data_IF_601351436313
#
_entry.id   IF_601351436313
#
_cell.length_a   1.000
_cell.length_b   1.000
_cell.length_c   1.000
_cell.angle_alpha   90.00
_cell.angle_beta   90.00
_cell.angle_gamma   90.00
#
_symmetry.space_group_name_H-M   'P 1'
#
loop_
_entity.id
_entity.type
_entity.pdbx_description
1 polymer ?
#
# COMPACT_ATOMS: atom_id res chain seq x y z
N UNK A 1 10.87 -13.09 -1.47
CA UNK A 1 11.72 -12.77 -1.57
C UNK A 1 11.85 -11.66 -0.71
N UNK A 2 11.93 -10.40 -0.58
CA UNK A 2 11.58 -9.54 0.32
C UNK A 2 10.85 -8.31 0.42
N UNK A 3 10.32 -7.36 0.96
CA UNK A 3 9.51 -6.39 0.24
C UNK A 3 10.75 -5.45 0.10
N UNK A 4 11.70 -5.31 0.44
CA UNK A 4 13.05 -3.92 0.21
C UNK A 4 13.34 -4.69 -1.30
N UNK A 5 13.33 -6.18 -1.62
CA UNK A 5 13.36 -6.22 -3.34
C UNK A 5 12.46 -6.41 -4.09
N UNK A 6 11.04 -5.84 -3.78
CA UNK A 6 9.62 -6.20 -3.99
C UNK A 6 8.24 -5.55 -3.50
N UNK A 7 8.53 -4.31 -4.27
CA UNK A 7 7.15 -3.37 -3.61
C UNK A 7 5.91 -4.63 -4.23
N UNK A 8 4.85 -4.43 -3.85
CA UNK A 8 3.35 -5.50 -4.25
C UNK A 8 2.63 -4.39 -4.72
N UNK A 9 1.97 -4.33 -5.98
CA UNK A 9 1.39 -3.48 -6.91
C UNK A 9 0.39 -4.02 -7.30
N UNK A 10 -0.60 -3.67 -6.85
CA UNK A 10 -2.60 -3.54 -7.05
C UNK A 10 -2.87 -2.27 -7.54
N UNK A 11 -3.46 -2.24 -9.30
CA UNK A 11 -4.47 -1.58 -9.61
C UNK A 11 -5.95 -2.08 -9.53
N UNK A 12 -6.63 -0.70 -8.65
CA UNK A 12 -8.44 -0.88 -8.66
C UNK A 12 -8.90 0.34 -9.44
N UNK A 13 -9.87 0.23 -10.10
CA UNK A 13 -10.38 1.00 -10.92
C UNK A 13 -11.76 1.48 -10.15
N UNK A 14 -11.83 2.81 -9.41
CA UNK A 14 -12.72 3.59 -9.09
C UNK A 14 -14.13 3.08 -9.30
N UNK A 15 -15.79 3.76 -9.01
CA UNK A 15 -16.81 3.49 -9.17
C UNK A 15 -16.81 4.74 -10.08
N UNK A 16 -16.16 5.35 -9.98
CA UNK A 16 -16.31 6.55 -11.05
C UNK A 16 -15.39 6.89 -12.26
N UNK A 17 -14.52 5.70 -12.43
CA UNK A 17 -13.81 4.70 -13.41
C UNK A 17 -12.09 5.81 -13.30
N UNK A 18 -11.71 6.00 -12.65
CA UNK A 18 -10.66 6.67 -11.80
C UNK A 18 -9.75 5.33 -11.31
N UNK A 19 -8.52 5.34 -12.00
CA UNK A 19 -7.17 3.91 -11.86
C UNK A 19 -6.40 4.88 -10.32
N UNK A 20 -6.71 3.95 -9.22
CA UNK A 20 -5.76 4.18 -8.37
C UNK A 20 -4.86 3.04 -8.20
N UNK A 21 -3.39 3.44 -8.49
CA UNK A 21 -2.21 2.15 -7.67
C UNK A 21 -2.11 1.88 -5.98
N UNK A 22 -2.07 0.75 -5.80
CA UNK A 22 -2.08 0.16 -4.33
C UNK A 22 -0.57 -0.12 -4.26
N UNK A 23 0.41 0.92 -3.66
CA UNK A 23 1.70 0.33 -3.99
C UNK A 23 1.68 -0.17 -2.15
N UNK A 24 2.27 -1.69 -1.60
CA UNK A 24 2.72 -1.84 -0.44
C UNK A 24 4.14 -2.73 -0.56
N UNK A 25 5.07 -2.28 0.43
CA UNK A 25 6.43 -2.05 0.05
C UNK A 25 7.50 -1.26 1.36
N UNK A 26 8.54 -1.64 0.93
CA UNK A 26 9.39 -0.72 1.70
C UNK A 26 9.35 0.86 1.16
N UNK A 27 9.30 1.86 1.32
CA UNK A 27 9.70 2.81 1.09
C UNK A 27 10.75 3.59 0.40
N UNK A 28 11.08 4.07 -0.69
CA UNK A 28 12.25 4.84 -1.16
C UNK A 28 12.21 6.24 -0.57
N UNK A 29 13.14 6.01 0.49
CA UNK A 29 14.25 6.66 1.02
C UNK A 29 15.47 7.85 0.20
N UNK A 30 15.55 9.02 -0.32
CA UNK A 30 17.09 9.30 -0.66
C UNK A 30 18.12 9.23 0.13
N UNK A 31 17.61 9.72 1.68
CA UNK A 31 18.56 9.51 2.94
C UNK A 31 18.73 8.28 3.61
N UNK A 32 18.03 6.77 3.63
CA UNK A 32 18.29 6.31 4.37
C UNK A 32 18.21 4.99 3.15
N UNK A 33 19.53 4.33 3.32
CA UNK A 33 19.21 2.75 1.83
C UNK A 33 18.54 2.06 2.66
N UNK A 34 17.73 1.62 1.64
CA UNK A 34 16.40 1.02 1.24
C UNK A 34 16.46 -0.59 2.61
N UNK A 35 17.89 -1.20 2.60
CA UNK A 35 18.43 -2.22 3.30
C UNK A 35 18.19 -2.22 4.69
N UNK A 36 18.04 -0.59 5.28
CA UNK A 36 18.31 0.15 6.61
C UNK A 36 16.95 0.50 7.54
N UNK A 37 16.02 0.03 6.08
CA UNK A 37 14.38 0.71 6.43
C UNK A 37 13.66 -0.34 7.22
N UNK A 38 12.86 -0.34 7.92
CA UNK A 38 11.74 -1.90 8.47
C UNK A 38 10.63 -1.23 8.34
N UNK A 39 10.36 -0.28 7.91
CA UNK A 39 9.26 0.21 7.66
C UNK A 39 8.39 -0.18 6.34
N UNK A 40 7.43 -0.80 6.64
CA UNK A 40 6.64 -1.36 5.30
C UNK A 40 5.22 -0.04 5.17
N UNK A 41 4.76 0.26 3.93
CA UNK A 41 3.80 1.60 3.98
C UNK A 41 2.65 0.78 3.00
N UNK A 42 1.64 1.54 2.98
CA UNK A 42 0.98 1.53 1.77
C UNK A 42 0.68 3.02 1.39
N UNK A 43 1.25 2.96 0.05
CA UNK A 43 0.84 4.38 -0.89
C UNK A 43 -0.17 4.60 -2.18
N UNK A 44 -0.97 4.97 -2.44
CA UNK A 44 -1.94 5.12 -3.05
C UNK A 44 -1.65 6.16 -4.19
N UNK A 45 -1.65 5.56 -5.40
CA UNK A 45 -1.34 6.47 -6.24
C UNK A 45 -2.16 6.66 -7.19
N UNK A 46 -2.27 8.16 -7.81
CA UNK A 46 -2.98 8.14 -9.19
C UNK A 46 -2.01 9.57 -10.03
N UNK A 47 -2.43 9.37 -11.17
CA UNK A 47 -1.54 10.51 -12.26
C UNK A 47 -0.18 10.72 -11.85
N UNK A 48 0.68 9.81 -11.39
CA UNK A 48 1.91 9.80 -10.98
C UNK A 48 1.83 11.00 -9.52
N UNK A 49 1.23 10.83 -8.96
CA UNK A 49 0.97 11.59 -7.53
C UNK A 49 0.33 10.70 -6.33
N UNK A 50 1.48 10.53 -5.23
CA UNK A 50 0.83 9.96 -4.34
C UNK A 50 -0.46 10.85 -3.70
N UNK A 51 -1.66 9.99 -3.14
CA UNK A 51 -3.18 10.53 -3.06
C UNK A 51 -2.99 10.10 -1.46
N UNK A 52 -2.56 9.31 -0.85
CA UNK A 52 -2.25 8.48 0.67
C UNK A 52 -1.27 7.85 0.56
N UNK A 53 -0.59 7.85 1.26
CA UNK A 53 0.70 6.76 2.23
C UNK A 53 -0.07 6.52 3.77
N UNK A 54 0.09 5.31 4.23
CA UNK A 54 0.43 5.09 5.68
C UNK A 54 1.50 4.17 6.22
N UNK A 55 2.01 4.08 7.24
CA UNK A 55 2.66 3.11 7.52
C UNK A 55 1.99 2.23 7.64
N UNK A 56 2.61 0.63 8.23
CA UNK A 56 1.53 -0.83 8.40
C UNK A 56 2.69 -1.15 9.38
N UNK A 57 1.98 -2.18 10.05
CA UNK A 57 2.48 -3.39 11.30
C UNK A 57 3.46 -4.50 10.62
N UNK A 58 3.54 -4.35 9.61
CA UNK A 58 3.93 -5.54 8.84
C UNK A 58 5.78 -4.99 8.83
N UNK A 59 6.16 -6.13 9.13
CA UNK A 59 7.75 -6.69 8.82
C UNK A 59 7.73 -6.38 7.18
N UNK A 60 9.42 -6.50 6.99
CA UNK A 60 9.58 -6.54 5.24
C UNK A 60 9.91 -7.81 4.72
N UNK A 61 9.80 -8.45 5.31
CA UNK A 61 9.64 -10.01 5.35
C UNK A 61 8.12 -10.75 4.65
N UNK A 62 7.06 -9.77 5.11
CA UNK A 62 5.97 -10.54 5.53
C UNK A 62 5.13 -9.91 4.05
N UNK A 63 5.99 -10.59 2.91
CA UNK A 63 5.35 -10.58 1.68
C UNK A 63 3.66 -11.19 1.13
N UNK A 64 3.17 -12.40 1.93
CA UNK A 64 2.06 -12.77 1.40
C UNK A 64 0.80 -11.66 2.24
N UNK A 65 1.48 -11.52 3.73
CA UNK A 65 0.41 -10.64 4.40
C UNK A 65 0.28 -9.03 3.67
N UNK A 66 1.23 -8.68 2.87
CA UNK A 66 1.31 -7.28 2.07
C UNK A 66 0.50 -7.86 0.75
N UNK A 67 0.75 -8.91 0.10
CA UNK A 67 -0.08 -8.91 -0.94
C UNK A 67 -1.51 -8.94 -0.52
N UNK A 68 -2.20 -9.74 0.79
CA UNK A 68 -3.40 -9.75 1.36
C UNK A 68 -4.00 -8.34 1.59
N UNK A 69 -3.27 -7.46 1.85
CA UNK A 69 -3.36 -5.76 2.52
C UNK A 69 -3.63 -5.16 1.28
N UNK A 70 -2.92 -5.38 0.10
CA UNK A 70 -2.83 -4.46 -1.17
C UNK A 70 -4.50 -5.18 -1.76
N UNK A 71 -4.69 -6.17 -2.03
CA UNK A 71 -5.92 -6.89 -2.29
C UNK A 71 -6.86 -6.72 -1.65
N UNK A 72 -7.16 -6.48 0.00
CA UNK A 72 -8.09 -6.08 0.68
C UNK A 72 -8.63 -4.51 0.24
N UNK A 73 -7.05 -3.52 0.39
CA UNK A 73 -7.37 -2.09 -0.24
C UNK A 73 -7.85 -2.08 -1.88
N UNK A 74 -7.72 -2.52 -2.51
CA UNK A 74 -8.12 -2.91 -3.77
C UNK A 74 -9.65 -3.11 -3.89
N UNK A 75 -9.91 -4.28 -3.70
CA UNK A 75 -11.03 -4.54 -3.32
C UNK A 75 -12.26 -3.25 -2.67
N UNK A 76 -11.85 -3.00 -1.85
CA UNK A 76 -12.55 -2.06 -0.83
C UNK A 76 -12.68 -0.23 -1.94
N UNK A 77 -11.55 0.09 -2.18
CA UNK A 77 -11.47 0.92 -3.29
C UNK A 77 -12.45 0.58 -4.70
N UNK A 78 -12.23 -0.63 -5.08
CA UNK A 78 -13.18 -0.87 -6.19
C UNK A 78 -14.67 -0.72 -6.17
N UNK A 79 -15.22 -1.22 -4.84
CA UNK A 79 -16.43 -1.05 -4.36
C UNK A 79 -16.75 -0.14 -4.29
N UNK A 80 -16.08 0.99 -3.54
CA UNK A 80 -16.38 2.16 -3.21
C UNK A 80 -16.60 2.35 -1.45
N UNK A 81 -16.81 1.22 -0.89
CA UNK A 81 -16.56 1.29 0.38
C UNK A 81 -15.40 1.64 0.88
N UNK A 82 -14.10 1.67 0.70
CA UNK A 82 -12.96 2.76 0.81
C UNK A 82 -13.20 3.93 0.25
N UNK A 83 -12.52 5.02 0.35
CA UNK A 83 -12.07 6.37 0.03
C UNK A 83 -10.68 5.96 -0.61
N UNK A 84 -10.03 6.68 -1.77
CA UNK A 84 -8.19 6.80 -2.06
C UNK A 84 -7.93 7.60 -0.84
N UNK A 85 -7.92 7.72 0.44
CA UNK A 85 -7.62 8.61 1.23
C UNK A 85 -6.85 7.57 2.58
N UNK A 86 -5.88 8.11 3.31
CA UNK A 86 -5.11 7.54 4.41
C UNK A 86 -6.30 7.00 5.47
N UNK A 87 -6.89 8.32 5.81
CA UNK A 87 -8.02 7.46 7.21
C UNK A 87 -8.85 6.37 6.74
N UNK A 88 -9.44 5.82 5.39
CA UNK A 88 -9.82 4.98 5.11
C UNK A 88 -9.07 3.78 5.11
N UNK A 89 -7.70 3.56 4.47
CA UNK A 89 -6.98 2.63 4.53
C UNK A 89 -6.11 2.71 5.89
N UNK A 90 -5.93 3.44 6.64
CA UNK A 90 -5.32 3.46 8.03
C UNK A 90 -5.85 2.00 9.02
N UNK A 91 -6.79 1.98 9.04
CA UNK A 91 -7.57 0.69 9.70
C UNK A 91 -7.16 -0.94 9.03
N UNK A 92 -6.89 -0.58 7.83
CA UNK A 92 -6.20 -1.77 7.21
C UNK A 92 -4.69 -2.47 7.75
N UNK A 93 -4.37 -1.28 7.40
CA UNK A 93 -2.41 -1.42 7.69
C UNK A 93 -2.15 -1.40 9.21
N UNK A 94 -2.90 -0.97 10.06
CA UNK A 94 -2.56 -1.31 11.61
C UNK A 94 -3.24 -2.61 12.39
N UNK A 95 -3.51 -3.44 10.83
CA UNK A 95 -3.96 -5.17 11.75
C UNK A 95 -2.85 -6.02 10.98
N UNK A 96 -2.80 -6.93 12.11
CA UNK A 96 -2.05 -8.02 12.30
C UNK A 96 -2.85 -9.35 11.50
N UNK A 97 -2.22 -10.16 9.89
CA UNK A 97 -3.01 -10.56 9.65
C UNK A 97 -2.09 -11.75 9.42
#
# INVERSE_FOLDING_TARGET
>A
MSLRGHTIEQTATLPDGRHVTVHVGVPEDPYIPRRELETVDVELHAGGRVLAAVNTVLDPDQESEALQLAREIKKGLESGELKPTASSIEPLADTLR
#
